data_IF_125356328517
#
_entry.id   IF_125356328517
#
_cell.length_a   1.000
_cell.length_b   1.000
_cell.length_c   1.000
_cell.angle_alpha   90.00
_cell.angle_beta   90.00
_cell.angle_gamma   90.00
#
_symmetry.space_group_name_H-M   'P 1'
#
loop_
_entity.id
_entity.type
_entity.pdbx_description
1 polymer ?
#
# COMPACT_ATOMS: atom_id res chain seq x y z
N UNK A 1 -4.78 14.36 -6.93
CA UNK A 1 -4.39 12.90 -5.41
C UNK A 1 -4.74 11.52 -6.16
N UNK A 2 -4.24 10.62 -5.48
CA UNK A 2 -4.34 9.54 -6.16
C UNK A 2 -5.71 8.82 -5.38
N UNK A 3 -6.37 8.38 -6.64
CA UNK A 3 -7.91 7.97 -6.16
C UNK A 3 -7.68 6.19 -6.79
N UNK A 4 -6.73 5.99 -7.31
CA UNK A 4 -6.13 4.16 -7.81
C UNK A 4 -4.79 4.13 -6.67
N UNK A 5 -4.72 3.46 -5.87
CA UNK A 5 -3.82 3.23 -5.26
C UNK A 5 -3.56 1.59 -5.22
N UNK A 6 -2.12 0.88 -5.34
CA UNK A 6 -1.60 -0.31 -5.63
C UNK A 6 -1.01 -0.22 -4.53
N UNK A 7 -1.16 -1.67 -3.66
CA UNK A 7 -0.07 -2.09 -2.39
C UNK A 7 0.58 -3.30 -3.36
N UNK A 8 1.64 -3.36 -3.30
CA UNK A 8 2.91 -4.63 -3.38
C UNK A 8 3.85 -4.72 -1.95
N UNK A 9 2.89 -5.87 -1.37
CA UNK A 9 4.02 -6.37 -0.67
C UNK A 9 4.86 -7.79 -0.19
N UNK A 10 5.91 -7.21 -0.19
CA UNK A 10 6.37 -8.66 -0.32
C UNK A 10 7.37 -9.01 1.30
N UNK A 11 8.40 -9.90 1.12
CA UNK A 11 8.69 -10.92 2.42
C UNK A 11 9.53 -10.64 3.43
N UNK A 12 9.85 -10.31 4.45
CA UNK A 12 11.09 -10.54 5.19
C UNK A 12 12.78 -9.90 4.15
N UNK A 13 12.64 -8.34 4.10
CA UNK A 13 13.61 -7.77 4.01
C UNK A 13 14.37 -6.65 4.58
N UNK A 14 15.43 -6.57 5.05
CA UNK A 14 15.97 -5.47 5.40
C UNK A 14 16.74 -4.68 4.69
N UNK A 15 16.22 -3.11 5.22
CA UNK A 15 16.57 -2.20 4.34
C UNK A 15 18.03 -2.35 3.48
N UNK A 16 19.33 -2.52 4.20
CA UNK A 16 20.53 -2.58 3.83
C UNK A 16 20.55 -3.68 3.08
N UNK A 17 19.85 -4.95 2.62
CA UNK A 17 20.04 -5.86 2.17
C UNK A 17 19.36 -5.01 0.46
N UNK A 18 18.21 -4.61 0.53
CA UNK A 18 17.07 -4.66 -0.30
C UNK A 18 17.96 -3.23 -1.09
N UNK A 19 18.31 -2.12 -0.53
CA UNK A 19 18.57 -0.81 -1.16
C UNK A 19 20.01 -0.86 -1.32
N UNK A 20 20.97 -1.46 -0.64
CA UNK A 20 22.49 -1.31 -0.82
C UNK A 20 23.01 -1.43 -2.20
N UNK A 21 24.22 -0.81 -2.07
CA UNK A 21 24.79 -0.83 -3.28
C UNK A 21 24.68 -1.88 -3.93
N UNK A 22 24.99 -3.47 -3.27
CA UNK A 22 24.95 -4.82 -3.86
C UNK A 22 23.74 -5.20 -3.85
N UNK A 23 22.54 -4.72 -3.69
CA UNK A 23 21.40 -5.26 -3.40
C UNK A 23 21.31 -6.63 -4.78
N UNK A 24 20.69 -7.72 -4.76
CA UNK A 24 20.32 -8.53 -5.71
C UNK A 24 19.18 -8.21 -6.19
N UNK A 25 18.51 -6.89 -5.90
CA UNK A 25 17.03 -6.51 -6.82
C UNK A 25 17.59 -5.46 -7.76
N UNK A 26 18.26 -5.23 -8.82
CA UNK A 26 18.72 -3.95 -9.45
C UNK A 26 16.95 -3.47 -10.10
N UNK A 27 16.08 -4.56 -10.14
CA UNK A 27 15.12 -3.71 -10.66
C UNK A 27 14.84 -2.86 -9.84
N UNK A 28 14.19 -3.21 -8.57
CA UNK A 28 13.33 -2.23 -7.69
C UNK A 28 14.71 -1.58 -6.60
N UNK A 29 15.77 -1.57 -6.63
CA UNK A 29 16.46 -0.84 -6.12
C UNK A 29 17.43 0.31 -6.75
N UNK A 30 17.05 -0.28 -8.13
CA UNK A 30 17.72 1.06 -9.24
C UNK A 30 16.58 1.40 -10.13
N UNK A 31 16.11 0.71 -10.95
CA UNK A 31 15.31 0.93 -12.00
C UNK A 31 13.87 1.73 -11.67
N UNK A 32 13.34 1.18 -10.78
CA UNK A 32 12.19 1.61 -9.94
C UNK A 32 12.70 2.77 -8.94
N UNK A 33 13.44 2.61 -8.44
CA UNK A 33 13.78 3.79 -7.47
C UNK A 33 14.19 4.95 -7.61
N UNK A 34 14.76 4.90 -9.13
CA UNK A 34 14.54 6.38 -9.88
C UNK A 34 13.39 7.10 -10.04
N UNK A 35 12.54 6.13 -10.49
CA UNK A 35 10.92 6.62 -10.77
C UNK A 35 9.74 7.17 -9.50
N UNK A 36 10.89 6.62 -8.12
CA UNK A 36 9.44 7.22 -6.93
C UNK A 36 10.11 7.67 -6.01
N UNK A 37 9.84 8.34 -4.74
CA UNK A 37 10.06 8.11 -3.51
C UNK A 37 10.67 7.04 -2.40
N UNK A 38 12.03 6.80 -2.22
CA UNK A 38 12.44 6.02 -1.21
C UNK A 38 11.93 6.18 0.07
N UNK A 39 10.99 5.80 1.28
CA UNK A 39 11.17 5.99 2.42
C UNK A 39 12.16 5.34 3.16
N UNK A 40 12.97 5.93 3.41
CA UNK A 40 14.46 5.26 3.94
C UNK A 40 13.63 4.82 5.30
N UNK A 41 13.31 5.54 5.93
CA UNK A 41 12.74 5.14 7.71
C UNK A 41 11.22 4.69 7.64
N UNK A 42 11.16 3.06 7.19
CA UNK A 42 10.00 2.45 6.74
C UNK A 42 10.12 1.55 7.99
N UNK A 43 9.15 1.39 8.48
CA UNK A 43 9.33 0.10 9.61
C UNK A 43 7.96 -1.02 9.15
N UNK A 44 8.75 -2.29 9.61
CA UNK A 44 7.48 -2.97 10.10
C UNK A 44 7.23 -2.88 11.22
N UNK A 45 6.06 -3.80 11.95
CA UNK A 45 5.61 -3.39 13.19
C UNK A 45 5.86 -4.37 14.15
N UNK A 46 5.95 -5.33 14.01
CA UNK A 46 6.01 -6.76 14.25
C UNK A 46 6.87 -7.71 13.63
N UNK A 47 7.42 -8.62 14.44
CA UNK A 47 7.92 -10.38 13.59
C UNK A 47 6.41 -10.70 14.19
N UNK A 48 5.93 -11.91 13.67
CA UNK A 48 6.49 -12.17 12.34
C UNK A 48 5.27 -11.78 11.28
N UNK A 49 5.02 -12.10 9.46
CA UNK A 49 4.44 -11.57 8.40
C UNK A 49 2.99 -11.03 9.29
N UNK A 50 2.25 -12.08 9.48
CA UNK A 50 0.83 -11.58 9.78
C UNK A 50 0.41 -10.20 10.24
N UNK A 51 0.68 -10.27 11.76
CA UNK A 51 0.22 -8.93 12.27
C UNK A 51 0.20 -7.56 11.30
N UNK A 52 1.61 -7.46 10.14
CA UNK A 52 2.16 -6.35 9.28
C UNK A 52 1.09 -6.28 8.31
N UNK A 53 0.42 -7.57 7.69
CA UNK A 53 -0.35 -7.38 6.97
C UNK A 53 -2.19 -7.11 7.39
N UNK A 54 -2.07 -7.03 8.98
CA UNK A 54 -3.37 -6.98 9.20
C UNK A 54 -3.59 -5.65 9.61
N UNK A 55 -2.55 -5.06 9.96
CA UNK A 55 -2.36 -3.38 10.18
C UNK A 55 -2.41 -2.65 9.51
N UNK A 56 -2.28 -3.09 7.92
CA UNK A 56 -2.47 -2.43 6.71
C UNK A 56 -3.68 -2.25 6.33
N UNK A 57 -4.09 -2.95 6.82
CA UNK A 57 -6.34 -3.05 6.11
C UNK A 57 -6.94 -2.33 7.25
N UNK A 58 -6.75 -2.65 8.44
CA UNK A 58 -8.00 -2.57 9.87
C UNK A 58 -7.17 -1.41 10.86
N UNK A 59 -5.78 -1.06 11.08
CA UNK A 59 -5.43 -0.92 11.97
C UNK A 59 -5.23 -1.35 13.25
N UNK A 60 -5.53 -2.60 13.18
CA UNK A 60 -5.57 -3.73 14.34
C UNK A 60 -4.02 -4.15 14.68
N UNK A 61 -3.37 -3.92 16.19
CA UNK A 61 -1.99 -4.06 16.92
C UNK A 61 -2.11 -5.27 16.91
N UNK A 62 -0.60 -6.03 16.57
CA UNK A 62 -0.13 -7.36 16.79
C UNK A 62 -0.90 -7.86 17.93
N UNK A 63 -1.13 -9.01 18.38
CA UNK A 63 -1.66 -10.06 19.34
C UNK A 63 -0.14 -11.47 19.55
N UNK A 64 -0.54 -12.25 20.46
CA UNK A 64 0.00 -13.27 20.58
C UNK A 64 -0.39 -14.34 19.79
N UNK A 65 -1.34 -14.53 18.86
CA UNK A 65 -1.58 -15.05 17.91
C UNK A 65 -0.97 -14.47 16.53
N UNK A 66 -1.38 -13.72 16.11
CA UNK A 66 -1.22 -12.95 15.14
C UNK A 66 0.58 -12.52 15.02
N UNK A 67 0.84 -12.50 15.81
CA UNK A 67 2.54 -12.42 15.87
C UNK A 67 3.59 -14.13 15.68
N UNK A 68 2.32 -15.25 15.87
CA UNK A 68 2.66 -16.60 15.52
C UNK A 68 2.00 -16.94 13.97
N UNK A 69 2.13 -16.07 13.54
CA UNK A 69 1.62 -15.96 12.51
C UNK A 69 0.18 -17.04 12.00
N UNK A 70 -0.66 -17.18 13.20
CA UNK A 70 -2.16 -17.53 13.08
C UNK A 70 -1.88 -19.45 12.87
N UNK A 71 -1.17 -19.94 13.08
CA UNK A 71 -1.22 -21.59 12.53
C UNK A 71 -2.36 -21.96 12.20
N UNK A 72 -3.34 -21.79 13.32
CA UNK A 72 -4.26 -22.09 13.14
C UNK A 72 -5.82 -21.19 13.37
N UNK A 73 -6.11 -21.35 12.52
CA UNK A 73 -7.42 -20.43 11.97
C UNK A 73 -8.50 -19.89 13.06
N UNK A 74 -7.60 -18.54 14.32
CA UNK A 74 -8.45 -19.38 15.74
C UNK A 74 -9.15 -17.54 15.55
N UNK A 75 -10.76 -18.17 15.71
CA UNK A 75 -11.93 -17.27 16.37
C UNK A 75 -11.22 -16.24 17.00
N UNK A 76 -11.47 -14.75 16.77
CA UNK A 76 -10.66 -13.97 17.59
C UNK A 76 -11.92 -13.84 19.10
N UNK A 77 -11.46 -13.83 20.00
CA UNK A 77 -12.35 -13.91 21.55
C UNK A 77 -11.67 -12.42 22.01
N UNK A 78 -12.67 -11.68 21.82
CA UNK A 78 -12.88 -9.86 22.18
C UNK A 78 -12.33 -10.00 24.05
N UNK A 79 -11.79 -9.22 24.59
CA UNK A 79 -12.05 -8.39 26.01
C UNK A 79 -12.56 -7.39 26.11
N UNK A 80 -12.63 -6.77 24.98
CA UNK A 80 -13.35 -4.97 24.74
C UNK A 80 -12.59 -4.54 23.37
N UNK A 81 -12.62 -3.03 23.10
CA UNK A 81 -12.68 -2.41 22.38
C UNK A 81 -11.67 -1.32 22.55
N UNK A 82 -11.12 -0.71 22.46
CA UNK A 82 -10.30 0.68 22.69
C UNK A 82 -11.38 1.90 22.00
N UNK A 83 -10.81 3.46 22.84
CA UNK A 83 -11.22 4.72 21.94
C UNK A 83 -10.77 4.84 20.42
N UNK A 84 -9.80 4.20 20.08
CA UNK A 84 -9.19 3.61 18.46
C UNK A 84 -10.03 2.95 17.66
N UNK A 85 -11.08 2.37 18.16
CA UNK A 85 -11.39 0.96 17.61
C UNK A 85 -10.92 -0.59 17.73
N UNK A 86 -9.39 -0.33 18.28
CA UNK A 86 -8.51 -1.38 18.47
C UNK A 86 -9.38 -2.82 19.36
N UNK A 87 -9.04 -3.81 18.99
CA UNK A 87 -10.00 -5.41 19.49
C UNK A 87 -8.82 -5.37 20.37
N UNK A 88 -9.04 -6.33 21.69
CA UNK A 88 -8.39 -6.42 22.49
C UNK A 88 -9.06 -8.19 22.57
N UNK A 89 -7.85 -8.71 22.47
CA UNK A 89 -8.17 -10.08 22.81
C UNK A 89 -7.13 -10.59 21.96
N UNK A 90 -7.78 -12.03 21.69
CA UNK A 90 -6.51 -13.67 21.45
C UNK A 90 -7.38 -13.93 19.81
N UNK A 91 -6.24 -14.34 18.81
CA UNK A 91 -7.08 -15.21 18.09
C UNK A 91 -6.70 -14.14 16.82
N UNK A 92 -7.06 -14.54 15.57
CA UNK A 92 -6.90 -14.08 14.62
C UNK A 92 -7.73 -13.83 13.84
N UNK A 93 -8.64 -14.34 13.93
CA UNK A 93 -9.85 -14.31 12.73
C UNK A 93 -10.79 -13.17 13.46
N UNK A 94 -10.98 -12.12 12.87
CA UNK A 94 -11.62 -10.88 13.16
C UNK A 94 -13.14 -10.79 13.33
N UNK A 95 -13.95 -10.37 14.20
CA UNK A 95 -15.29 -10.70 13.94
C UNK A 95 -16.30 -9.59 13.32
N UNK A 96 -16.98 -9.37 12.96
CA UNK A 96 -17.72 -8.51 11.41
C UNK A 96 -17.76 -6.95 12.20
N UNK A 97 -17.50 -7.15 13.46
CA UNK A 97 -17.78 -5.51 13.91
C UNK A 97 -16.70 -5.37 13.79
N UNK A 98 -15.40 -5.67 13.68
CA UNK A 98 -14.02 -4.81 12.87
C UNK A 98 -14.25 -4.41 11.63
N UNK A 99 -13.82 -2.98 11.81
CA UNK A 99 -14.01 -2.10 10.41
C UNK A 99 -12.33 -3.01 9.59
N UNK A 100 -12.14 -2.63 8.17
CA UNK A 100 -11.34 -2.88 7.32
C UNK A 100 -11.13 -1.61 6.49
N UNK A 101 -10.40 -1.42 6.14
CA UNK A 101 -10.33 -0.27 4.31
C UNK A 101 -11.07 -0.97 3.58
N UNK A 102 -11.52 -2.36 2.99
CA UNK A 102 -11.93 -2.70 2.23
C UNK A 102 -13.58 -2.43 2.56
N UNK A 103 -13.83 -2.98 3.97
CA UNK A 103 -15.64 -2.73 4.76
C UNK A 103 -15.71 -0.81 4.35
N UNK A 104 -14.69 0.17 4.49
CA UNK A 104 -14.95 1.29 4.44
C UNK A 104 -15.29 1.36 2.61
N UNK A 105 -14.30 1.43 1.66
CA UNK A 105 -14.08 1.63 0.29
C UNK A 105 -15.70 1.11 -0.40
N UNK A 106 -15.52 -0.57 0.50
CA UNK A 106 -17.80 -0.76 0.15
C UNK A 106 -18.65 -0.22 0.57
N UNK A 107 -18.28 0.77 1.73
CA UNK A 107 -19.41 1.63 2.31
C UNK A 107 -19.36 3.04 1.32
N UNK A 108 -18.68 3.49 1.10
CA UNK A 108 -17.98 4.94 0.10
C UNK A 108 -18.56 4.71 -0.85
N UNK A 109 -19.26 3.61 -1.72
CA UNK A 109 -18.97 3.49 -2.85
C UNK A 109 -17.70 3.18 -3.59
N UNK A 110 -16.90 3.18 -3.12
CA UNK A 110 -15.33 2.50 -3.93
C UNK A 110 -15.05 1.32 -3.88
N UNK A 111 -14.31 0.65 -5.01
CA UNK A 111 -13.92 -0.31 -4.99
C UNK A 111 -12.37 -0.69 -4.99
N UNK A 112 -12.56 -2.20 -4.23
CA UNK A 112 -11.05 -2.68 -3.90
C UNK A 112 -10.66 -4.23 -4.11
N UNK A 113 -9.87 -4.74 -4.32
CA UNK A 113 -9.54 -5.66 -4.77
C UNK A 113 -7.74 -6.58 -4.08
N UNK A 114 -8.26 -8.02 -3.43
CA UNK A 114 -6.70 -8.51 -3.72
C UNK A 114 -6.33 -9.15 -4.50
N UNK A 115 -5.30 -9.09 -4.67
CA UNK A 115 -5.01 -10.28 -5.58
C UNK A 115 -3.67 -11.06 -4.99
N UNK A 116 -4.26 -11.95 -5.02
CA UNK A 116 -3.21 -13.60 -4.07
C UNK A 116 -2.66 -14.11 -5.46
N UNK A 117 -1.09 -14.15 -5.52
CA UNK A 117 -0.34 -15.33 -6.66
C UNK A 117 -0.75 -16.40 -5.96
N UNK A 118 -0.61 -17.52 -7.19
CA UNK A 118 -1.11 -19.12 -6.92
C UNK A 118 -2.27 -19.39 -6.03
N UNK A 119 -3.07 -18.25 -5.49
CA UNK A 119 -4.48 -18.69 -4.98
C UNK A 119 -5.34 -19.13 -6.14
N UNK A 120 -5.64 -20.50 -6.00
CA UNK A 120 -6.56 -21.06 -7.02
C UNK A 120 -8.07 -21.22 -6.76
N UNK A 121 -8.53 -20.78 -5.87
CA UNK A 121 -10.07 -20.13 -5.81
C UNK A 121 -10.14 -18.86 -4.91
N UNK A 122 -11.17 -18.17 -5.51
CA UNK A 122 -11.50 -17.34 -4.71
C UNK A 122 -11.92 -16.96 -3.15
N UNK A 123 -11.45 -16.09 -2.59
CA UNK A 123 -11.88 -16.20 -0.57
C UNK A 123 -11.41 -17.99 -0.32
N UNK A 124 -9.77 -18.30 -0.32
CA UNK A 124 -9.18 -19.35 -0.24
C UNK A 124 -8.96 -19.11 1.24
N UNK A 125 -9.05 -19.74 2.26
CA UNK A 125 -8.91 -19.85 3.67
C UNK A 125 -9.51 -20.89 4.10
N UNK A 126 -8.43 -21.01 5.44
CA UNK A 126 -9.30 -22.43 6.04
C UNK A 126 -10.67 -22.24 6.89
N UNK A 127 -11.35 -23.16 6.90
CA UNK A 127 -12.10 -23.44 8.18
C UNK A 127 -11.86 -22.86 9.41
N UNK A 128 -12.81 -22.32 10.30
CA UNK A 128 -12.67 -21.43 11.44
C UNK A 128 -11.83 -22.65 12.45
N UNK A 129 -11.07 -22.42 12.90
CA UNK A 129 -10.66 -23.18 14.11
C UNK A 129 -9.85 -24.58 13.43
N UNK A 130 -9.55 -24.54 12.49
CA UNK A 130 -8.57 -25.45 11.40
C UNK A 130 -7.27 -24.69 11.17
N UNK A 131 -6.05 -25.83 11.46
CA UNK A 131 -4.90 -25.64 11.04
C UNK A 131 -4.65 -25.28 9.93
N UNK A 132 -4.10 -24.25 9.78
CA UNK A 132 -4.04 -23.71 8.10
C UNK A 132 -2.87 -24.43 7.59
N UNK A 133 -2.99 -24.85 5.84
CA UNK A 133 -1.89 -25.74 5.53
C UNK A 133 -1.35 -24.96 4.49
N UNK A 134 -1.94 -23.87 4.09
CA UNK A 134 -0.83 -22.54 3.47
C UNK A 134 -0.07 -22.39 4.47
N UNK A 135 0.54 -22.50 5.42
CA UNK A 135 2.16 -22.09 6.08
C UNK A 135 3.26 -22.02 5.01
N UNK A 136 3.76 -22.94 4.27
CA UNK A 136 4.25 -23.40 3.35
C UNK A 136 3.95 -23.54 1.87
N UNK A 137 4.49 -23.79 1.30
CA UNK A 137 4.33 -24.01 -0.43
C UNK A 137 4.37 -25.87 0.01
N UNK A 138 3.32 -26.06 -0.62
CA UNK A 138 3.27 -28.11 -0.91
C UNK A 138 3.45 -28.57 -2.08
N UNK A 139 3.46 -27.31 -3.45
CA UNK A 139 4.21 -28.03 -4.58
C UNK A 139 4.05 -26.80 -5.20
N UNK A 140 5.22 -26.97 -6.29
CA UNK A 140 5.47 -25.61 -7.56
C UNK A 140 4.11 -25.22 -7.99
N UNK A 141 2.82 -26.09 -8.09
CA UNK A 141 1.35 -24.92 -8.12
C UNK A 141 0.23 -24.44 -6.91
N UNK A 142 1.43 -24.75 -5.91
CA UNK A 142 0.34 -24.60 -4.40
C UNK A 142 1.65 -23.80 -3.26
N UNK A 143 1.83 -22.48 -3.82
CA UNK A 143 2.43 -21.94 -2.80
C UNK A 143 1.86 -20.24 -2.33
N UNK A 144 0.40 -20.06 -2.66
CA UNK A 144 -0.05 -19.19 -1.76
C UNK A 144 0.19 -19.61 -0.47
N UNK A 145 0.45 -18.21 0.59
CA UNK A 145 0.26 -18.58 1.62
C UNK A 145 -1.08 -17.46 2.31
N UNK A 146 -1.92 -17.96 2.67
CA UNK A 146 -2.96 -17.58 3.62
C UNK A 146 -2.67 -16.24 4.75
N UNK A 147 -1.54 -16.22 5.19
CA UNK A 147 -0.74 -15.12 6.32
C UNK A 147 -0.36 -14.03 5.62
N UNK A 148 -0.09 -14.34 4.37
CA UNK A 148 -0.31 -12.95 3.31
C UNK A 148 -1.35 -12.20 2.82
N UNK A 149 -2.31 -12.95 3.48
CA UNK A 149 -4.04 -12.24 2.39
C UNK A 149 -4.91 -11.65 3.67
N UNK A 150 -4.45 -10.33 4.03
CA UNK A 150 -4.78 -10.02 5.39
C UNK A 150 -6.56 -10.04 5.44
N UNK A 151 -7.21 -9.74 4.03
CA UNK A 151 -8.43 -9.83 3.86
C UNK A 151 -9.77 -10.99 4.70
N UNK A 152 -8.75 -12.47 4.11
CA UNK A 152 -9.45 -13.40 4.99
C UNK A 152 -9.57 -13.83 6.43
N UNK A 153 -8.72 -12.95 7.14
CA UNK A 153 -8.17 -12.73 8.41
C UNK A 153 -10.14 -11.85 9.05
N UNK A 154 -10.61 -11.31 8.23
CA UNK A 154 -12.30 -10.38 9.12
C UNK A 154 -13.36 -10.79 8.62
N UNK A 155 -14.31 -11.63 9.32
CA UNK A 155 -15.62 -11.93 9.04
C UNK A 155 -16.46 -11.01 8.37
N UNK A 156 -16.55 -9.94 8.62
CA UNK A 156 -16.92 -8.58 7.88
C UNK A 156 -16.86 -8.90 5.94
N UNK A 157 -15.58 -9.55 5.69
CA UNK A 157 -15.36 -9.92 4.11
C UNK A 157 -15.96 -11.69 4.38
N UNK A 158 -15.55 -11.94 5.21
CA UNK A 158 -15.30 -13.57 4.49
C UNK A 158 -17.10 -14.31 4.31
N UNK A 159 -18.26 -13.83 5.50
CA UNK A 159 -18.71 -13.93 5.79
C UNK A 159 -19.79 -12.99 4.24
N UNK A 160 -19.42 -12.20 3.57
CA UNK A 160 -19.76 -11.21 2.71
C UNK A 160 -19.51 -11.99 1.54
N UNK A 161 -20.50 -11.91 0.39
CA UNK A 161 -20.08 -11.95 -1.32
C UNK A 161 -18.49 -11.04 -2.01
N UNK A 162 -18.61 -10.27 -0.87
CA UNK A 162 -17.18 -9.34 -1.34
C UNK A 162 -15.90 -10.56 -1.28
N UNK A 163 -16.06 -11.31 -0.74
CA UNK A 163 -14.80 -11.93 -0.27
C UNK A 163 -14.50 -13.03 -1.84
N UNK A 164 -15.49 -13.60 -2.43
CA UNK A 164 -15.75 -13.94 -3.25
C UNK A 164 -15.36 -13.60 -4.58
N UNK A 165 -15.65 -11.91 -4.90
CA UNK A 165 -15.80 -11.14 -5.57
C UNK A 165 -14.08 -10.53 -5.68
N UNK A 166 -13.54 -9.81 -4.63
CA UNK A 166 -12.37 -9.13 -4.40
C UNK A 166 -11.11 -9.70 -3.40
N UNK A 167 -11.03 -10.99 -3.67
CA UNK A 167 -10.23 -11.68 -3.05
C UNK A 167 -9.81 -12.86 -3.99
N UNK A 168 -8.80 -12.72 -4.96
CA UNK A 168 -9.31 -13.08 -6.33
C UNK A 168 -7.50 -13.26 -6.36
N UNK A 169 -6.88 -14.76 -7.14
CA UNK A 169 -6.22 -14.96 -7.99
C UNK A 169 -5.47 -13.27 -8.49
N UNK A 170 -3.97 -13.56 -8.68
CA UNK A 170 -3.01 -12.41 -9.30
C UNK A 170 -3.55 -12.58 -10.72
N UNK A 171 -3.69 -13.80 -11.38
CA UNK A 171 -4.03 -13.85 -12.85
C UNK A 171 -5.21 -12.51 -13.45
N UNK A 172 -6.28 -12.30 -12.33
CA UNK A 172 -7.31 -11.16 -12.25
C UNK A 172 -6.55 -9.70 -12.95
N UNK A 173 -5.71 -9.29 -12.85
CA UNK A 173 -5.13 -8.29 -12.38
C UNK A 173 -5.11 -7.85 -13.96
N UNK A 174 -4.43 -8.07 -14.74
CA UNK A 174 -4.49 -7.77 -16.24
C UNK A 174 -5.48 -6.93 -16.69
N UNK A 175 -6.85 -7.95 -16.68
CA UNK A 175 -7.93 -7.58 -16.73
C UNK A 175 -8.73 -6.65 -16.22
N UNK A 176 -8.35 -6.04 -14.99
CA UNK A 176 -8.73 -5.18 -14.32
C UNK A 176 -8.29 -3.49 -14.42
N UNK A 177 -6.66 -4.29 -14.45
CA UNK A 177 -5.62 -3.14 -15.49
C UNK A 177 -6.29 -1.96 -16.57
N UNK A 178 -7.63 -2.80 -17.75
CA UNK A 178 -7.58 -2.66 -19.44
C UNK A 178 -8.38 -1.71 -19.29
N UNK A 179 -9.58 -0.73 -18.03
CA UNK A 179 -9.29 0.74 -18.44
C UNK A 179 -9.47 1.08 -16.83
N UNK A 180 -9.83 2.74 -16.82
CA UNK A 180 -10.09 3.26 -15.54
C UNK A 180 -11.16 2.71 -14.73
N UNK A 181 -12.61 2.25 -15.61
CA UNK A 181 -13.53 1.72 -14.91
C UNK A 181 -13.39 0.65 -14.33
N UNK A 182 -12.11 -0.62 -14.58
CA UNK A 182 -12.25 -2.03 -14.09
C UNK A 182 -11.21 -1.80 -12.83
N UNK A 183 -10.15 -0.58 -13.01
CA UNK A 183 -8.98 -1.01 -11.65
C UNK A 183 -9.76 -0.45 -10.31
N UNK A 184 -9.76 -1.67 -9.70
CA UNK A 184 -9.63 -0.93 -8.67
C UNK A 184 -9.36 0.53 -7.57
N UNK A 185 -9.87 1.15 -6.89
CA UNK A 185 -9.30 2.35 -5.92
C UNK A 185 -8.71 1.66 -5.14
N UNK A 186 -8.37 0.52 -4.62
CA UNK A 186 -7.57 -0.05 -4.09
C UNK A 186 -7.16 -1.50 -4.04
N UNK A 187 -6.25 -1.82 -5.30
CA UNK A 187 -5.51 -2.65 -5.67
C UNK A 187 -4.28 -3.45 -4.59
N UNK A 188 -4.70 -4.32 -3.78
CA UNK A 188 -3.60 -4.97 -2.72
C UNK A 188 -2.87 -6.47 -3.49
N UNK A 189 -1.95 -6.45 -3.49
CA UNK A 189 -1.24 -7.75 -4.78
C UNK A 189 0.14 -7.93 -3.66
N UNK A 190 -0.08 -9.98 -3.32
CA UNK A 190 0.99 -9.95 -2.96
C UNK A 190 1.56 -10.90 -3.78
N UNK A 191 3.21 -11.66 -3.86
CA UNK A 191 3.13 -12.74 -4.20
C UNK A 191 3.32 -14.24 -3.74
N UNK A 192 3.40 -14.87 -4.57
CA UNK A 192 3.52 -16.34 -3.80
C UNK A 192 4.57 -16.45 -2.63
N UNK A 193 4.56 -17.45 -1.89
CA UNK A 193 5.98 -17.92 -1.14
C UNK A 193 7.35 -17.59 -2.38
N UNK A 194 7.22 -17.63 -3.58
CA UNK A 194 8.87 -17.87 -4.37
C UNK A 194 8.80 -16.98 -4.49
N UNK A 195 8.19 -15.89 -4.69
CA UNK A 195 8.26 -14.73 -5.31
C UNK A 195 8.06 -13.27 -4.29
N UNK A 196 7.98 -13.62 -3.18
CA UNK A 196 7.99 -12.94 -2.51
C UNK A 196 9.45 -12.32 -1.58
N UNK A 197 10.35 -13.01 -2.04
CA UNK A 197 11.78 -12.47 -1.68
C UNK A 197 12.29 -12.89 -0.51
N UNK A 198 11.42 -13.69 0.45
CA UNK A 198 12.31 -14.14 1.36
C UNK A 198 12.31 -15.58 1.27
N UNK A 199 11.12 -16.78 1.19
CA UNK A 199 11.81 -17.82 0.83
C UNK A 199 12.64 -18.25 -0.44
N UNK A 200 13.60 -19.54 -0.34
CA UNK A 200 14.49 -19.70 -1.22
C UNK A 200 15.48 -20.86 -0.75
N UNK A 201 15.58 -22.16 -1.39
CA UNK A 201 14.78 -22.23 -2.80
C UNK A 201 13.29 -22.60 -2.71
N UNK A 202 13.04 -22.01 -3.64
CA UNK A 202 11.24 -22.64 -3.71
C UNK A 202 11.40 -23.92 -4.14
N UNK A 203 10.18 -23.93 -3.81
CA UNK A 203 9.38 -25.55 -3.25
C UNK A 203 9.90 -26.61 -4.53
N UNK A 204 9.82 -26.38 -5.76
CA UNK A 204 10.76 -27.10 -6.47
C UNK A 204 12.31 -27.06 -7.03
N UNK A 205 12.56 -25.88 -5.84
CA UNK A 205 14.08 -26.15 -6.13
C UNK A 205 14.94 -25.22 -6.81
N UNK A 206 14.28 -24.04 -7.42
CA UNK A 206 14.39 -22.97 -8.12
C UNK A 206 15.16 -21.73 -7.27
N UNK A 207 15.74 -21.11 -7.55
CA UNK A 207 15.68 -19.54 -6.72
C UNK A 207 14.59 -19.30 -6.58
N UNK A 208 15.02 -18.85 -5.16
CA UNK A 208 13.72 -17.35 -4.65
C UNK A 208 14.24 -16.52 -4.29
N UNK A 209 14.09 -16.01 -2.90
CA UNK A 209 14.31 -14.91 -2.33
C UNK A 209 14.19 -13.43 -3.57
N UNK A 210 15.21 -12.85 -2.55
CA UNK A 210 14.79 -11.09 -2.96
C UNK A 210 15.53 -11.13 -4.99
N UNK A 211 16.67 -11.69 -5.28
CA UNK A 211 16.51 -11.93 -6.72
C UNK A 211 15.41 -12.59 -7.71
N UNK A 212 14.43 -13.24 -7.18
CA UNK A 212 13.39 -13.57 -7.83
C UNK A 212 12.48 -12.77 -8.02
N UNK A 213 12.23 -12.16 -6.46
CA UNK A 213 11.20 -10.81 -6.33
C UNK A 213 11.75 -9.84 -7.18
N UNK A 214 12.61 -9.99 -7.77
CA UNK A 214 13.20 -8.42 -8.56
C UNK A 214 12.52 -8.82 -9.83
N UNK A 215 12.73 -10.45 -10.20
CA UNK A 215 12.45 -10.61 -11.78
C UNK A 215 10.98 -10.98 -11.80
N UNK A 216 10.07 -10.77 -10.73
CA UNK A 216 8.59 -10.85 -10.72
C UNK A 216 8.25 -9.64 -10.77
N UNK A 217 8.88 -8.15 -10.24
CA UNK A 217 8.75 -7.09 -9.87
C UNK A 217 8.48 -6.53 -11.35
N UNK A 218 9.87 -6.94 -11.78
CA UNK A 218 9.99 -6.48 -13.21
C UNK A 218 8.50 -6.70 -14.60
N UNK A 219 8.61 -7.76 -14.00
CA UNK A 219 6.94 -8.12 -15.01
C UNK A 219 5.92 -7.81 -14.54
N UNK A 220 5.34 -7.61 -13.16
CA UNK A 220 3.81 -7.15 -12.63
C UNK A 220 3.91 -5.86 -12.59
N UNK A 221 5.08 -4.86 -12.36
CA UNK A 221 4.86 -3.39 -12.60
C UNK A 221 4.73 -2.71 -13.61
N UNK A 222 5.36 -3.22 -14.50
CA UNK A 222 5.17 -2.50 -15.55
C UNK A 222 3.56 -2.02 -16.19
N UNK A 223 2.66 -3.00 -16.56
CA UNK A 223 0.96 -3.23 -16.73
C UNK A 223 0.14 -2.31 -15.65
N UNK A 224 0.81 -2.14 -14.33
CA UNK A 224 0.29 -1.16 -13.46
C UNK A 224 1.12 0.46 -14.02
N UNK A 225 2.24 0.59 -13.80
CA UNK A 225 2.19 1.96 -14.57
C UNK A 225 2.06 2.29 -15.81
N UNK A 226 1.79 1.06 -16.55
CA UNK A 226 1.39 1.71 -18.22
C UNK A 226 -0.57 1.86 -17.70
N UNK A 227 -0.73 1.15 -17.28
CA UNK A 227 -2.47 1.37 -17.54
C UNK A 227 -3.12 2.80 -17.51
N UNK A 228 -4.35 2.71 -17.78
CA UNK A 228 -4.59 4.44 -17.53
C UNK A 228 -4.87 4.98 -16.41
N UNK A 229 -5.36 4.28 -15.26
CA UNK A 229 -5.99 4.60 -14.10
C UNK A 229 -4.73 4.85 -13.44
N UNK A 230 -3.21 4.16 -13.65
CA UNK A 230 -2.55 4.71 -12.88
C UNK A 230 -1.75 5.94 -13.50
N UNK A 231 -1.50 6.43 -14.67
CA UNK A 231 -1.42 7.24 -15.55
C UNK A 231 -2.56 8.61 -15.13
N UNK A 232 -3.37 8.65 -14.75
CA UNK A 232 -4.63 9.40 -14.44
C UNK A 232 -4.74 9.87 -12.95
N UNK A 233 -4.43 9.12 -11.79
CA UNK A 233 -4.70 9.32 -10.60
C UNK A 233 -3.61 7.87 -9.82
N UNK A 234 -3.02 7.25 -10.17
CA UNK A 234 -2.10 6.38 -9.69
C UNK A 234 -1.36 6.79 -8.12
N UNK A 235 -0.73 5.80 -7.45
CA UNK A 235 -0.13 5.95 -6.30
C UNK A 235 -0.01 4.23 -6.24
N UNK A 236 1.73 3.40 -6.57
CA UNK A 236 1.72 2.65 -6.52
C UNK A 236 2.56 2.70 -4.86
N UNK A 237 2.46 1.65 -4.07
CA UNK A 237 3.55 1.08 -2.78
C UNK A 237 4.31 0.72 -2.83
N UNK A 238 5.27 -0.10 -2.88
CA UNK A 238 6.22 -1.43 -3.07
C UNK A 238 6.84 -1.59 -1.49
N UNK A 239 6.57 -2.43 -0.79
CA UNK A 239 7.16 -2.51 0.78
C UNK A 239 7.48 -3.90 1.24
N UNK A 240 8.01 -4.10 2.15
CA UNK A 240 8.15 -5.32 2.90
C UNK A 240 7.36 -5.54 3.95
N UNK A 241 6.68 -6.53 4.68
CA UNK A 241 6.33 -6.50 5.81
C UNK A 241 7.30 -6.74 7.25
N UNK A 242 8.40 -7.17 7.04
CA UNK A 242 8.99 -6.61 8.07
C UNK A 242 10.57 -7.00 7.54
N UNK A 243 11.81 -7.25 7.94
CA UNK A 243 12.91 -7.33 8.06
C UNK A 243 13.31 -8.73 8.59
N UNK A 244 14.45 -9.40 7.76
CA UNK A 244 15.22 -10.75 7.83
C UNK A 244 15.60 -10.80 9.36
N UNK A 245 15.27 -11.86 10.02
CA UNK A 245 16.26 -12.36 11.34
C UNK A 245 16.15 -11.34 12.67
N UNK A 246 14.92 -10.83 12.69
CA UNK A 246 14.53 -10.36 13.67
C UNK A 246 14.96 -9.27 14.35
N UNK A 247 15.24 -8.33 13.17
CA UNK A 247 15.94 -7.19 13.48
C UNK A 247 15.07 -6.49 14.10
N UNK A 248 15.09 -5.58 15.47
CA UNK A 248 14.11 -4.21 15.36
C UNK A 248 14.54 -2.84 14.89
N UNK A 249 13.49 -2.22 14.87
CA UNK A 249 13.76 -0.27 14.99
C UNK A 249 13.72 0.38 16.66
N UNK A 250 13.98 1.56 16.16
CA UNK A 250 13.98 2.44 17.13
C UNK A 250 12.88 1.68 18.19
N UNK A 251 12.89 1.67 19.43
CA UNK A 251 11.65 1.67 20.76
C UNK A 251 10.65 2.63 20.74
N UNK A 252 9.35 2.30 20.77
CA UNK A 252 8.35 3.32 20.92
C UNK A 252 8.30 4.15 21.73
N UNK A 253 7.63 5.18 21.40
CA UNK A 253 7.98 6.38 22.43
C UNK A 253 9.64 7.25 22.39
N UNK A 254 10.21 6.78 21.59
CA UNK A 254 11.49 7.18 21.32
C UNK A 254 11.69 8.19 20.14
N UNK A 255 12.55 9.39 19.87
CA UNK A 255 12.61 10.17 18.83
C UNK A 255 12.81 9.23 17.35
N UNK A 256 12.05 9.67 16.20
CA UNK A 256 12.04 8.42 15.07
C UNK A 256 11.19 6.94 14.77
N UNK A 257 10.38 7.24 16.58
CA UNK A 257 9.85 5.80 16.25
C UNK A 257 8.30 6.18 15.65
N UNK A 258 7.61 6.09 14.37
CA UNK A 258 6.49 6.22 14.66
C UNK A 258 5.19 5.55 15.20
N UNK A 259 4.10 5.68 15.88
CA UNK A 259 3.27 5.69 16.68
C UNK A 259 2.80 4.19 16.31
N UNK A 260 2.58 3.11 17.45
CA UNK A 260 2.46 1.69 16.75
C UNK A 260 3.16 0.81 16.77
N UNK A 261 5.01 0.93 17.12
CA UNK A 261 5.92 0.94 16.92
C UNK A 261 6.72 0.80 15.39
N UNK A 262 8.12 -0.23 15.32
CA UNK A 262 8.76 -0.78 14.70
C UNK A 262 9.25 -1.71 15.02
N UNK A 263 8.84 -2.69 15.51
CA UNK A 263 9.01 -4.14 15.85
C UNK A 263 9.70 -5.17 14.90
N UNK A 264 9.28 -4.87 13.46
CA UNK A 264 9.25 -5.45 12.34
C UNK A 264 10.73 -5.22 11.79
N UNK A 265 11.33 -4.05 12.43
CA UNK A 265 12.72 -3.67 11.72
C UNK A 265 12.36 -2.67 10.42
N UNK A 266 13.62 -1.80 10.04
CA UNK A 266 13.68 -1.11 8.90
C UNK A 266 13.51 -2.09 7.39
N UNK A 267 12.62 -1.87 6.75
CA UNK A 267 12.60 -2.53 5.61
C UNK A 267 12.88 -1.68 4.53
N UNK A 268 12.12 -0.14 4.54
CA UNK A 268 12.26 0.52 3.46
C UNK A 268 10.78 0.58 2.83
N UNK A 269 10.28 1.84 2.06
CA UNK A 269 9.56 1.41 0.87
C UNK A 269 9.29 2.48 0.00
N UNK A 270 8.78 2.24 -1.09
CA UNK A 270 9.02 2.98 -2.55
C UNK A 270 7.33 3.51 -2.79
N UNK A 271 7.18 4.85 -2.77
CA UNK A 271 6.10 5.46 -3.34
C UNK A 271 6.64 5.49 -5.06
N UNK A 272 6.01 5.72 -5.98
CA UNK A 272 5.27 5.89 -7.23
C UNK A 272 4.22 6.55 -7.59
N UNK A 273 4.33 7.27 -7.77
CA UNK A 273 2.92 8.48 -8.32
C UNK A 273 3.15 9.53 -9.40
N UNK A 274 2.42 9.44 -10.22
CA UNK A 274 2.46 10.84 -11.22
C UNK A 274 2.35 12.33 -10.28
N UNK A 275 1.79 12.11 -9.30
CA UNK A 275 2.26 13.31 -8.47
C UNK A 275 3.38 13.75 -7.09
N UNK A 276 4.64 12.52 -7.34
CA UNK A 276 5.70 12.69 -6.32
C UNK A 276 6.88 13.03 -7.19
N UNK A 277 7.90 13.70 -6.37
CA UNK A 277 9.28 13.58 -7.59
C UNK A 277 9.93 12.34 -7.58
N UNK A 278 9.87 11.72 -8.75
CA UNK A 278 10.96 10.80 -9.03
C UNK A 278 12.25 10.95 -8.84
N UNK A 279 12.99 10.05 -8.25
CA UNK A 279 14.26 10.22 -7.51
C UNK A 279 14.55 10.36 -6.09
N UNK A 280 13.75 10.96 -5.39
CA UNK A 280 13.82 11.21 -3.92
C UNK A 280 13.69 10.45 -2.96
N UNK A 281 14.31 10.97 -2.10
CA UNK A 281 14.09 10.08 -0.41
C UNK A 281 13.51 10.84 0.60
N UNK A 282 12.80 10.13 1.29
CA UNK A 282 12.26 10.99 3.02
C UNK A 282 12.76 10.00 3.51
N UNK A 283 13.33 10.69 4.81
CA UNK A 283 13.92 10.42 5.90
C UNK A 283 12.72 10.53 7.44
N UNK A 284 11.32 10.86 7.02
CA UNK A 284 10.18 10.70 7.98
C UNK A 284 9.71 9.36 8.15
N UNK A 285 9.87 9.01 9.34
CA UNK A 285 9.66 7.70 9.88
C UNK A 285 8.20 7.19 9.88
N UNK A 286 7.87 6.06 8.79
CA UNK A 286 6.65 5.58 9.04
C UNK A 286 6.77 4.24 8.94
N UNK A 287 5.63 3.40 8.96
CA UNK A 287 4.96 2.17 9.50
C UNK A 287 4.04 1.81 8.20
N UNK A 288 3.18 0.30 8.54
CA UNK A 288 2.20 0.16 8.42
C UNK A 288 1.18 0.78 8.60
N UNK A 289 0.82 1.40 9.69
CA UNK A 289 -0.06 2.41 9.94
C UNK A 289 -0.21 3.83 9.04
N UNK A 290 1.15 4.35 8.97
CA UNK A 290 1.37 4.96 8.00
C UNK A 290 0.93 5.02 6.80
N UNK A 291 0.61 3.66 6.09
CA UNK A 291 0.56 3.39 4.60
C UNK A 291 -1.12 3.41 4.95
N UNK A 292 -1.25 2.66 5.71
CA UNK A 292 -3.01 2.62 6.09
C UNK A 292 -3.55 4.29 6.57
N UNK A 293 -3.47 4.53 6.81
CA UNK A 293 -3.77 6.20 7.08
C UNK A 293 -3.69 7.23 5.65
N UNK A 294 -2.43 6.64 4.73
CA UNK A 294 -2.36 7.81 3.78
C UNK A 294 -3.65 7.07 2.66
N UNK A 295 -4.05 5.58 2.70
CA UNK A 295 -4.56 5.22 1.85
C UNK A 295 -5.97 6.05 1.91
N UNK A 296 -6.46 5.72 3.31
CA UNK A 296 -7.53 6.43 4.50
C UNK A 296 -7.42 7.66 3.67
N UNK A 297 -6.52 8.51 4.01
CA UNK A 297 -6.92 9.91 3.76
C UNK A 297 -7.12 10.76 2.24
N UNK A 298 -6.05 10.18 1.14
CA UNK A 298 -6.81 9.94 -0.16
C UNK A 298 -7.77 9.75 -0.79
N UNK A 299 -8.29 8.70 -0.64
CA UNK A 299 -9.38 8.25 -0.74
C UNK A 299 -11.32 8.94 0.36
N UNK A 300 -10.11 9.90 1.16
CA UNK A 300 -11.46 10.41 1.55
C UNK A 300 -11.98 9.51 2.91
N UNK A 301 -11.62 8.60 3.50
CA UNK A 301 -12.05 7.96 4.46
C UNK A 301 -11.51 8.13 5.75
N UNK A 302 -12.65 7.73 6.90
CA UNK A 302 -11.88 8.34 8.21
C UNK A 302 -10.69 6.77 8.48
N UNK A 303 -10.09 7.35 9.79
CA UNK A 303 -8.80 6.38 9.82
C UNK A 303 -9.45 5.60 10.82
N UNK A 304 -8.83 4.28 10.31
CA UNK A 304 -8.80 2.98 11.05
C UNK A 304 -7.79 3.04 12.47
N UNK A 305 -8.69 2.28 13.76
CA UNK A 305 -7.10 1.29 14.79
C UNK A 305 -5.71 2.52 15.11
N UNK A 306 -4.72 1.50 14.95
CA UNK A 306 -3.70 2.48 14.94
C UNK A 306 -3.26 3.83 14.09
N UNK A 307 -3.84 3.63 12.99
CA UNK A 307 -3.76 4.61 11.87
C UNK A 307 -4.42 6.10 11.93
N UNK A 308 -5.29 6.29 13.17
CA UNK A 308 -5.93 6.94 13.58
C UNK A 308 -5.43 7.98 14.57
N UNK A 309 -3.86 6.93 15.54
CA UNK A 309 -3.23 7.92 16.18
C UNK A 309 -2.98 9.10 16.07
N UNK A 310 -2.69 10.15 17.20
CA UNK A 310 -1.80 11.34 17.13
C UNK A 310 -0.47 11.39 17.01
N UNK A 311 -0.01 11.32 15.58
CA UNK A 311 1.40 11.37 15.05
C UNK A 311 1.50 10.21 14.21
N UNK A 312 0.70 9.76 13.63
CA UNK A 312 0.71 8.60 12.38
C UNK A 312 0.94 9.62 11.86
N UNK A 313 1.80 9.94 10.63
CA UNK A 313 1.81 10.82 9.26
C UNK A 313 1.73 9.90 8.27
N UNK A 314 1.33 10.51 7.28
CA UNK A 314 0.82 9.74 6.16
C UNK A 314 1.41 9.96 5.11
N UNK A 315 2.00 8.91 4.21
CA UNK A 315 3.17 9.03 3.12
C UNK A 315 2.78 10.23 2.14
N UNK A 316 3.82 11.16 2.54
CA UNK A 316 3.67 12.67 1.79
C UNK A 316 3.85 12.23 0.11
N UNK A 317 3.04 12.87 -0.78
CA UNK A 317 3.08 13.09 -1.80
C UNK A 317 4.16 14.25 -1.88
N UNK A 318 5.38 14.21 -1.91
CA UNK A 318 6.61 15.44 -2.11
C UNK A 318 6.30 16.10 -3.53
N UNK A 319 5.17 17.12 -3.06
CA UNK A 319 4.49 18.06 -4.22
C UNK A 319 5.68 18.60 -5.12
N UNK A 320 5.63 17.93 -6.06
CA UNK A 320 6.14 18.90 -7.72
C UNK A 320 5.46 19.73 -7.74
N UNK A 321 5.69 21.37 -7.73
CA UNK A 321 4.99 22.01 -8.44
C UNK A 321 5.38 21.73 -9.73
N UNK A 322 4.00 21.25 -10.18
CA UNK A 322 4.33 21.04 -11.89
C UNK A 322 4.69 22.57 -12.71
N UNK A 323 5.53 22.97 -13.10
CA UNK A 323 5.51 23.75 -14.08
C UNK A 323 4.32 24.50 -14.64
N UNK A 324 3.21 24.95 -14.61
CA UNK A 324 2.20 25.69 -14.73
C UNK A 324 2.20 25.64 -16.57
N UNK A 325 2.02 25.13 -17.68
CA UNK A 325 1.59 25.53 -18.98
C UNK A 325 1.74 27.13 -18.99
N UNK A 326 3.24 27.20 -19.93
CA UNK A 326 3.30 28.79 -19.78
C UNK A 326 1.96 29.77 -21.14
N UNK A 327 1.32 30.06 -19.99
CA UNK A 327 -0.10 31.02 -20.32
C UNK A 327 0.76 31.94 -21.37
N UNK A 328 0.61 31.67 -22.91
CA UNK A 328 0.25 32.67 -23.64
C UNK A 328 0.01 33.59 -23.64
N UNK A 329 0.00 34.32 -23.03
CA UNK A 329 -0.66 36.00 -22.77
C UNK A 329 0.22 36.31 -24.28
N UNK A 330 -0.69 36.57 -25.60
CA UNK A 330 -0.95 37.23 -26.53
C UNK A 330 -0.79 38.55 -26.27
N UNK A 331 0.24 39.05 -25.84
CA UNK A 331 0.47 40.81 -25.69
C UNK A 331 -0.42 41.43 -26.77
N UNK A 332 -1.37 42.32 -26.15
CA UNK A 332 -2.07 43.69 -26.88
C UNK A 332 -1.11 44.66 -26.97
N UNK A 333 -1.09 45.60 -27.88
CA UNK A 333 -0.19 46.20 -28.51
C UNK A 333 -0.89 47.48 -27.50
N UNK A 334 0.01 47.94 -26.80
CA UNK A 334 -0.03 49.39 -26.43
C UNK A 334 -0.25 50.54 -27.26
N UNK A 335 -1.59 50.99 -27.86
CA UNK A 335 -1.76 52.31 -28.53
C UNK A 335 -1.21 53.43 -27.43
N UNK A 336 -0.66 54.16 -28.34
CA UNK A 336 0.07 55.59 -28.32
C UNK A 336 -1.08 56.41 -28.55
N UNK A 337 -1.30 57.10 -27.42
CA UNK A 337 -2.20 58.59 -27.38
C UNK A 337 -0.96 59.81 -28.01
N UNK A 338 -1.92 59.62 -29.56
CA UNK A 338 -1.47 61.24 -29.97
C UNK A 338 -2.81 62.41 -29.50
N UNK A 339 -2.17 63.49 -29.27
CA UNK A 339 -3.52 64.10 -28.93
C UNK A 339 -2.78 64.98 -30.12
N UNK A 340 -4.45 65.32 -30.97
CA UNK A 340 -4.19 66.56 -31.68
C UNK A 340 -5.62 67.81 -31.41
N UNK A 341 -4.99 68.68 -30.99
CA UNK A 341 -6.09 69.65 -30.61
C UNK A 341 -6.67 70.07 -32.23
N UNK A 342 -8.29 70.55 -31.56
CA UNK A 342 -9.36 70.86 -32.24
C UNK A 342 -10.11 72.26 -31.41
N UNK A 343 -9.94 73.21 -31.79
CA UNK A 343 -10.30 74.54 -30.89
C UNK A 343 -11.76 74.81 -31.87
N UNK A 344 -12.86 75.12 -30.99
CA UNK A 344 -14.11 76.21 -31.79
C UNK A 344 -15.17 75.87 -31.56
N UNK A 345 -15.40 77.13 -30.21
CA UNK A 345 -16.97 77.85 -30.11
C UNK A 345 -18.14 77.32 -29.60
N UNK A 346 -18.51 77.41 -28.40
CA UNK A 346 -20.01 78.36 -27.73
C UNK A 346 -21.28 78.05 -28.79
N UNK A 347 -21.89 77.41 -28.65
CA UNK A 347 -23.44 78.49 -28.41
C UNK A 347 -24.62 78.03 -27.67
N UNK A 348 -24.97 78.63 -26.69
CA UNK A 348 -25.97 78.27 -24.89
C UNK A 348 -27.44 78.14 -25.49
N UNK A 349 -28.17 77.60 -25.19
CA UNK A 349 -29.83 78.08 -25.02
C UNK A 349 -30.88 77.80 -25.77
N UNK A 350 -31.58 76.98 -25.20
CA UNK A 350 -32.74 76.70 -24.55
C UNK A 350 -33.56 75.55 -24.23
#
# INVERSE_FOLDING_TARGET
MPDHIFVVNLENKGFDTTWGATSPAPYLSGALRGQGVLLENYYGIAHNSLPNYLAQISGQPPNAATKRDCHTYTPFTGSGTDAQGRMQGEGCVYPAEVPTIAGQLSAAGKTWKGYMEDMTSPCQHPTLGATDSHMKASSSSDQYATRHNPFVYFQSITSSPDCAKNVVSLAALPQDLASVSTTPNLSYITPNLCHDGHDHPCVDGSAGGLASSDQWLAQQVPPILDSQAFKQDGMLVITFDETDGGTVGPPEGTTGSPPGGTAGGRTGALVISPFSAAGGTSLQPYNHYSLLASIEDFLGLPRLGTASEPGVTPLAPTSTSAPKPASHERGRPRRNRVRSAFVIRHVWFA
#
